data_IF_373309268989
#
_entry.id   IF_373309268989
#
_cell.length_a   1.000
_cell.length_b   1.000
_cell.length_c   1.000
_cell.angle_alpha   90.00
_cell.angle_beta   90.00
_cell.angle_gamma   90.00
#
_symmetry.space_group_name_H-M   'P 1'
#
loop_
_entity.id
_entity.type
_entity.pdbx_description
1 polymer ?
#
# COMPACT_ATOMS: atom_id res chain seq x y z
N UNK A 1 19.82 -4.06 20.99
CA UNK A 1 19.30 -3.77 19.27
C UNK A 1 20.42 -1.62 19.55
N UNK A 2 20.74 -1.68 18.21
CA UNK A 2 21.46 -0.16 17.97
C UNK A 2 20.39 0.36 17.69
N UNK A 3 20.22 1.88 17.66
CA UNK A 3 19.27 3.25 17.35
C UNK A 3 18.90 3.06 15.72
N UNK A 4 19.96 2.55 15.02
CA UNK A 4 19.81 2.59 13.71
C UNK A 4 18.90 1.47 13.38
N UNK A 5 18.84 0.03 13.95
CA UNK A 5 18.03 -0.79 14.09
C UNK A 5 16.76 -0.75 14.37
N UNK A 6 16.33 0.11 15.07
CA UNK A 6 15.04 0.44 15.58
C UNK A 6 14.77 1.54 14.59
N UNK A 7 15.66 2.32 14.16
CA UNK A 7 15.07 3.33 12.88
C UNK A 7 14.56 2.49 11.40
N UNK A 8 15.60 1.35 11.76
CA UNK A 8 15.39 0.61 10.49
C UNK A 8 13.86 -0.05 10.04
N UNK A 9 13.06 -0.63 11.42
CA UNK A 9 12.27 -1.14 11.63
C UNK A 9 10.92 -0.08 11.73
N UNK A 10 10.46 1.28 11.69
CA UNK A 10 9.88 2.14 11.43
C UNK A 10 9.21 2.01 9.76
N UNK A 11 9.80 1.95 8.88
CA UNK A 11 9.38 1.63 7.38
C UNK A 11 8.49 0.37 7.34
N UNK A 12 8.86 -0.32 8.17
CA UNK A 12 8.07 -2.29 8.37
C UNK A 12 7.30 -2.33 8.94
N UNK A 13 6.25 -0.90 9.94
CA UNK A 13 5.05 -0.56 10.90
C UNK A 13 4.82 0.39 10.39
N UNK A 14 5.07 1.38 9.82
CA UNK A 14 4.34 2.81 9.26
C UNK A 14 3.74 2.36 8.28
N UNK A 15 4.49 1.34 6.91
CA UNK A 15 4.06 1.77 5.43
C UNK A 15 2.50 0.94 5.12
N UNK A 16 3.36 -0.03 6.00
CA UNK A 16 1.62 -1.82 5.90
C UNK A 16 0.80 -0.88 6.83
N UNK A 17 0.72 -0.35 8.11
CA UNK A 17 -0.45 0.52 8.88
C UNK A 17 -0.94 1.66 7.94
N UNK A 18 -0.51 2.59 7.82
CA UNK A 18 -1.06 3.37 6.81
C UNK A 18 -2.09 2.81 5.58
N UNK A 19 -1.33 1.88 4.90
CA UNK A 19 -1.92 1.10 4.02
C UNK A 19 -3.29 0.14 4.17
N UNK A 20 -3.28 -0.34 5.12
CA UNK A 20 -4.38 -1.13 6.24
C UNK A 20 -5.77 -0.08 6.64
N UNK A 21 -5.00 1.28 7.38
CA UNK A 21 -6.13 2.17 7.46
C UNK A 21 -6.60 2.61 6.17
N UNK A 22 -6.14 2.82 4.83
CA UNK A 22 -6.28 3.13 3.51
C UNK A 22 -7.31 1.80 3.02
N UNK A 23 -6.81 0.84 3.07
CA UNK A 23 -7.52 -0.46 2.91
C UNK A 23 -9.05 -0.59 3.52
N UNK A 24 -9.13 -0.64 4.90
CA UNK A 24 -10.23 -0.77 5.61
C UNK A 24 -11.35 0.45 5.76
N UNK A 25 -10.41 1.51 5.21
CA UNK A 25 -11.57 2.58 4.93
C UNK A 25 -12.20 2.57 3.34
N UNK A 26 -11.67 2.25 2.54
CA UNK A 26 -12.16 1.65 1.16
C UNK A 26 -13.33 0.76 1.70
N UNK A 27 -13.13 -0.13 1.88
CA UNK A 27 -13.75 -1.80 2.54
C UNK A 27 -15.29 -1.00 3.07
N UNK A 28 -15.13 -0.10 4.19
CA UNK A 28 -16.14 -0.04 4.83
C UNK A 28 -16.71 1.09 4.19
N UNK A 29 -16.65 2.27 3.59
CA UNK A 29 -17.08 3.23 2.81
C UNK A 29 -17.66 2.70 1.57
N UNK A 30 -17.28 1.89 1.11
CA UNK A 30 -17.34 1.00 -0.56
C UNK A 30 -17.59 2.03 -1.45
N UNK A 31 -16.70 3.22 -0.96
CA UNK A 31 -16.73 4.91 -1.91
C UNK A 31 -14.96 4.31 -2.35
N UNK A 32 -14.53 5.06 -3.58
CA UNK A 32 -13.53 5.94 -3.42
C UNK A 32 -13.17 6.81 -4.31
N UNK A 33 -14.36 8.13 -3.36
CA UNK A 33 -13.98 9.44 -3.77
C UNK A 33 -12.79 9.74 -3.08
N UNK A 34 -12.24 10.71 -3.74
CA UNK A 34 -10.84 11.85 -3.32
C UNK A 34 -9.89 10.85 -3.34
N UNK A 35 -9.69 9.37 -3.70
CA UNK A 35 -8.45 8.60 -3.72
C UNK A 35 -8.20 8.46 -4.81
N UNK A 36 -6.82 8.89 -5.45
CA UNK A 36 -6.15 8.77 -6.32
C UNK A 36 -5.32 6.92 -6.53
N UNK A 37 -5.98 6.32 -7.83
CA UNK A 37 -5.35 5.19 -8.28
C UNK A 37 -3.77 5.53 -8.49
N UNK A 38 -3.47 6.51 -9.39
CA UNK A 38 -2.10 6.64 -9.66
C UNK A 38 -1.25 6.88 -8.76
N UNK A 39 -1.39 7.77 -7.49
CA UNK A 39 -0.83 7.79 -6.64
C UNK A 39 -0.27 6.45 -5.92
N UNK A 40 -1.78 5.29 -5.58
CA UNK A 40 -1.17 4.41 -5.07
C UNK A 40 -0.60 3.24 -5.60
N UNK A 41 -0.48 3.36 -7.08
CA UNK A 41 0.00 2.43 -7.94
C UNK A 41 1.41 2.83 -7.90
N UNK A 42 1.95 4.15 -7.92
CA UNK A 42 3.14 4.61 -7.67
C UNK A 42 3.93 4.06 -6.36
N UNK A 43 3.36 4.37 -4.87
CA UNK A 43 3.84 3.54 -4.01
C UNK A 43 4.04 2.13 -4.16
N UNK A 44 2.70 1.42 -5.08
CA UNK A 44 3.37 -0.08 -5.35
C UNK A 44 4.43 -0.30 -5.81
N UNK A 45 4.62 0.35 -7.25
CA UNK A 45 6.05 -0.06 -7.98
C UNK A 45 6.99 0.62 -7.42
N UNK A 46 7.28 1.85 -6.51
CA UNK A 46 8.11 2.65 -5.94
C UNK A 46 8.80 1.46 -4.80
N UNK A 47 7.94 0.85 -3.84
CA UNK A 47 7.99 -0.10 -2.97
C UNK A 47 8.58 -1.41 -3.57
N UNK A 48 8.26 -2.04 -4.95
CA UNK A 48 9.05 -2.83 -5.68
C UNK A 48 10.09 -3.08 -5.95
N UNK A 49 10.27 -1.33 -6.89
CA UNK A 49 11.23 -0.82 -7.15
C UNK A 49 12.99 -0.52 -6.08
N UNK A 50 12.28 -0.29 -4.65
CA UNK A 50 12.90 -0.11 -3.54
C UNK A 50 13.93 -1.79 -2.70
N UNK A 51 13.03 -2.66 -3.25
CA UNK A 51 12.96 -3.55 -2.42
C UNK A 51 13.98 -4.55 -3.29
N UNK A 52 14.20 -4.37 -4.63
CA UNK A 52 15.08 -4.72 -5.05
C UNK A 52 16.42 -4.03 -5.35
N UNK A 53 16.68 -2.34 -5.03
CA UNK A 53 16.88 -1.59 -5.13
C UNK A 53 18.14 -1.72 -3.12
N UNK A 54 17.33 -2.15 -3.12
CA UNK A 54 18.26 -2.51 -1.56
C UNK A 54 18.90 -3.88 -1.01
N UNK A 55 18.40 -4.55 -1.96
CA UNK A 55 18.96 -6.46 -1.88
C UNK A 55 18.98 -7.19 -0.67
N UNK A 56 17.75 -6.37 0.61
CA UNK A 56 17.59 -6.88 1.65
C UNK A 56 16.61 -8.34 1.40
N UNK A 57 16.68 -9.00 0.73
CA UNK A 57 15.59 -9.70 0.43
C UNK A 57 15.65 -10.77 1.82
N UNK A 58 16.10 -11.40 2.13
CA UNK A 58 16.22 -12.03 3.83
C UNK A 58 15.58 -11.29 4.80
N UNK A 59 15.72 -9.63 4.57
CA UNK A 59 15.20 -9.16 5.64
C UNK A 59 13.73 -8.68 5.99
N UNK A 60 13.04 -8.87 7.10
CA UNK A 60 11.95 -9.19 7.30
C UNK A 60 11.14 -7.90 7.41
N UNK A 61 11.81 -6.68 7.86
CA UNK A 61 11.40 -5.66 7.76
C UNK A 61 11.19 -5.04 6.18
N UNK A 62 12.24 -5.28 5.16
CA UNK A 62 12.63 -5.24 3.75
C UNK A 62 11.09 -5.96 3.40
N UNK A 63 10.97 -7.44 3.80
CA UNK A 63 9.74 -8.02 2.77
C UNK A 63 8.19 -7.33 2.99
N UNK A 64 8.04 -7.41 4.86
CA UNK A 64 7.06 -6.63 5.29
C UNK A 64 6.52 -4.73 4.98
N UNK A 65 7.59 -4.21 4.79
CA UNK A 65 7.57 -2.57 4.95
C UNK A 65 7.56 -2.42 3.50
N UNK A 66 7.87 -3.53 2.36
CA UNK A 66 7.60 -2.84 1.01
C UNK A 66 7.37 -3.78 0.25
N UNK A 67 7.42 -5.07 -0.03
CA UNK A 67 6.99 -6.37 -0.67
C UNK A 67 5.18 -6.51 -0.53
N UNK A 68 5.16 -6.77 1.13
CA UNK A 68 3.67 -7.31 1.10
C UNK A 68 2.53 -5.66 1.18
N UNK A 69 3.58 -4.76 1.50
CA UNK A 69 3.05 -3.24 1.60
C UNK A 69 2.97 -2.93 0.03
N UNK A 70 3.27 -3.08 -1.25
CA UNK A 70 3.31 -3.06 -1.99
C UNK A 70 1.93 -3.72 -2.86
N UNK A 71 1.97 -5.11 -2.14
CA UNK A 71 0.15 -6.06 -2.95
C UNK A 71 -0.64 -5.38 -2.09
N UNK A 72 -0.76 -4.60 -1.18
CA UNK A 72 -1.69 -4.22 -0.38
C UNK A 72 -2.04 -2.68 -0.86
N UNK A 73 -0.87 -2.25 -2.02
CA UNK A 73 -1.24 -0.91 -2.40
C UNK A 73 -1.85 -1.67 -4.02
N UNK A 74 -1.35 -2.03 -4.02
CA UNK A 74 -2.35 -2.73 -5.75
C UNK A 74 -3.45 -3.27 -5.57
N UNK A 75 -4.09 -4.25 -3.85
CA UNK A 75 -5.58 -3.83 -4.13
C UNK A 75 -5.88 -3.04 -3.82
N UNK A 76 -5.33 -1.60 -3.08
CA UNK A 76 -6.40 -0.76 -2.58
C UNK A 76 -6.39 0.24 -4.73
N UNK A 77 -5.56 0.13 -5.24
CA UNK A 77 -5.92 -0.08 -6.66
C UNK A 77 -6.97 -0.85 -7.67
N UNK A 78 -6.94 -1.48 -7.30
CA UNK A 78 -7.94 -2.36 -7.67
C UNK A 78 -9.63 -2.17 -7.08
N UNK A 79 -9.38 -2.15 -5.89
CA UNK A 79 -10.82 -1.82 -5.04
C UNK A 79 -11.16 -0.26 -5.87
N UNK A 80 -9.95 0.65 -6.00
CA UNK A 80 -10.66 2.05 -6.38
C UNK A 80 -10.94 1.83 -7.60
N UNK A 81 -10.51 1.30 -9.12
CA UNK A 81 -11.43 0.94 -9.68
C UNK A 81 -12.70 0.03 -9.95
N UNK A 82 -12.83 -0.95 -8.81
CA UNK A 82 -14.10 -1.49 -8.75
C UNK A 82 -15.34 -0.77 -8.02
N UNK A 83 -15.31 0.23 -7.13
CA UNK A 83 -16.18 1.37 -6.79
C UNK A 83 -16.48 1.85 -7.49
N UNK A 84 -15.52 3.05 -8.05
CA UNK A 84 -15.77 4.00 -9.04
C UNK A 84 -16.37 3.62 -10.43
N UNK A 85 -16.67 1.91 -10.89
CA UNK A 85 -17.73 1.65 -11.53
C UNK A 85 -18.78 1.22 -11.15
N UNK A 86 -18.96 0.59 -9.79
CA UNK A 86 -19.74 0.63 -9.04
C UNK A 86 -21.05 1.86 -9.21
N UNK A 87 -19.79 2.70 -8.77
CA UNK A 87 -20.95 4.16 -8.54
C UNK A 87 -21.53 4.84 -9.84
N UNK A 88 -20.38 4.55 -10.98
CA UNK A 88 -20.75 5.17 -12.16
C UNK A 88 -22.21 4.00 -12.74
N UNK A 89 -22.45 3.17 -12.39
CA UNK A 89 -23.36 2.18 -12.60
C UNK A 89 -24.67 2.34 -11.73
N UNK A 90 -24.71 2.60 -11.30
CA UNK A 90 -25.60 3.23 -10.38
C UNK A 90 -26.30 4.49 -10.59
N UNK A 91 -25.28 5.37 -11.26
CA UNK A 91 -25.91 6.74 -11.88
C UNK A 91 -26.54 6.57 -12.94
N UNK A 92 -26.14 5.68 -13.94
CA UNK A 92 -26.88 5.62 -14.89
C UNK A 92 -28.57 5.01 -15.44
#
# INVERSE_FOLDING_TARGET
MSLIEIIGFVPAVVFPAATIIQLVHLLKSKSAGGVSPGAWGSFAIGNVCLFTYTEKYDELQSIIGLLFTSLLQLYIVYLIYKYRRQESLATA
#
